data_IF_954857092757
#
_entry.id   IF_954857092757
#
_cell.length_a   1.000
_cell.length_b   1.000
_cell.length_c   1.000
_cell.angle_alpha   90.00
_cell.angle_beta   90.00
_cell.angle_gamma   90.00
#
_symmetry.space_group_name_H-M   'P 1'
#
loop_
_entity.id
_entity.type
_entity.pdbx_description
1 polymer ?
#
# COMPACT_ATOMS: atom_id res chain seq x y z
N UNK A 1 -33.23 -14.90 -29.98
CA UNK A 1 -34.15 -15.10 -28.61
C UNK A 1 -33.28 -15.82 -27.79
N UNK A 2 -32.91 -17.02 -28.18
CA UNK A 2 -32.67 -18.28 -27.10
C UNK A 2 -30.72 -17.45 -26.38
N UNK A 3 -30.51 -16.51 -27.60
CA UNK A 3 -28.62 -16.35 -26.74
C UNK A 3 -28.96 -15.51 -25.95
N UNK A 4 -30.03 -14.52 -26.54
CA UNK A 4 -30.32 -12.98 -25.29
C UNK A 4 -31.19 -13.68 -24.00
N UNK A 5 -31.82 -14.89 -23.51
CA UNK A 5 -32.37 -15.71 -22.79
C UNK A 5 -31.44 -16.40 -21.75
N UNK A 6 -30.18 -16.95 -22.65
CA UNK A 6 -29.27 -17.63 -21.79
C UNK A 6 -28.02 -16.37 -21.33
N UNK A 7 -28.13 -15.49 -21.97
CA UNK A 7 -27.16 -14.18 -21.66
C UNK A 7 -27.69 -13.56 -19.94
N UNK A 8 -28.90 -13.30 -20.26
CA UNK A 8 -29.64 -12.99 -18.92
C UNK A 8 -29.87 -13.54 -17.62
N UNK A 9 -30.14 -15.19 -17.74
CA UNK A 9 -29.57 -16.15 -16.59
C UNK A 9 -28.48 -16.12 -16.01
N UNK A 10 -27.75 -16.24 -16.90
CA UNK A 10 -26.14 -15.75 -17.17
C UNK A 10 -25.27 -14.67 -16.16
N UNK A 11 -26.14 -14.09 -16.34
CA UNK A 11 -26.16 -12.71 -15.64
C UNK A 11 -26.74 -12.51 -14.14
N UNK A 12 -27.82 -12.72 -13.84
CA UNK A 12 -28.58 -13.07 -12.55
C UNK A 12 -27.83 -13.60 -12.10
N UNK A 13 -27.41 -14.91 -12.73
CA UNK A 13 -26.61 -15.88 -11.65
C UNK A 13 -24.97 -15.62 -11.29
N UNK A 14 -24.54 -14.43 -12.03
CA UNK A 14 -23.45 -13.94 -11.49
C UNK A 14 -24.13 -12.62 -10.47
N UNK A 15 -25.01 -12.14 -10.37
CA UNK A 15 -25.15 -11.41 -9.41
C UNK A 15 -25.35 -11.90 -8.41
N UNK A 16 -26.58 -13.11 -8.36
CA UNK A 16 -26.51 -14.03 -7.06
C UNK A 16 -25.62 -14.60 -6.65
N UNK A 17 -24.99 -14.99 -7.52
CA UNK A 17 -23.73 -15.99 -6.64
C UNK A 17 -22.71 -14.44 -6.51
N UNK A 18 -22.41 -13.21 -6.42
CA UNK A 18 -21.97 -12.36 -5.79
C UNK A 18 -22.15 -12.33 -4.33
N UNK A 19 -23.43 -12.07 -3.63
CA UNK A 19 -24.12 -11.92 -2.57
C UNK A 19 -23.53 -13.03 -2.05
N UNK A 20 -23.74 -14.06 -2.00
CA UNK A 20 -22.96 -15.14 -0.98
C UNK A 20 -21.41 -14.99 -0.56
N UNK A 21 -20.80 -14.73 -1.41
CA UNK A 21 -19.54 -14.42 -1.56
C UNK A 21 -19.21 -13.03 -0.73
N UNK A 22 -19.68 -11.83 -0.84
CA UNK A 22 -19.89 -10.77 0.29
C UNK A 22 -20.35 -11.11 1.35
N UNK A 23 -21.66 -11.90 1.70
CA UNK A 23 -21.49 -12.22 2.83
C UNK A 23 -20.66 -13.28 3.64
N UNK A 24 -19.88 -13.72 2.48
CA UNK A 24 -18.78 -14.69 3.28
C UNK A 24 -17.75 -13.61 3.65
N UNK A 25 -17.45 -13.41 2.74
CA UNK A 25 -16.14 -12.21 3.18
C UNK A 25 -16.47 -10.71 4.39
N UNK A 26 -17.87 -10.39 4.31
CA UNK A 26 -18.16 -10.08 5.80
C UNK A 26 -18.03 -11.10 6.89
N UNK A 27 -18.52 -12.16 7.36
CA UNK A 27 -18.84 -13.40 8.16
C UNK A 27 -17.13 -13.49 8.60
N UNK A 28 -16.05 -13.74 7.35
CA UNK A 28 -14.86 -14.21 7.35
C UNK A 28 -13.91 -12.90 8.58
N UNK A 29 -13.97 -11.74 8.01
CA UNK A 29 -13.43 -10.63 8.16
C UNK A 29 -13.66 -10.15 9.79
N UNK A 30 -14.46 -10.68 10.71
CA UNK A 30 -14.86 -10.75 11.62
C UNK A 30 -13.93 -11.40 12.57
N UNK A 31 -12.95 -12.43 11.58
CA UNK A 31 -12.52 -13.69 12.34
C UNK A 31 -10.92 -13.83 11.75
N UNK A 32 -10.49 -12.77 11.28
CA UNK A 32 -9.33 -11.95 10.53
C UNK A 32 -8.42 -12.19 11.42
N UNK A 33 -7.27 -13.85 11.86
CA UNK A 33 -6.09 -13.90 13.32
C UNK A 33 -5.35 -14.19 12.50
N UNK A 34 -5.21 -14.16 11.24
CA UNK A 34 -4.18 -14.56 10.27
C UNK A 34 -3.28 -13.78 9.33
N UNK A 35 -2.41 -13.81 8.29
CA UNK A 35 -2.51 -13.04 7.27
C UNK A 35 -2.89 -13.82 5.99
N UNK A 36 -3.09 -15.52 6.15
CA UNK A 36 -4.13 -15.97 5.04
C UNK A 36 -5.54 -15.42 5.42
N UNK A 37 -5.80 -15.52 6.36
CA UNK A 37 -7.82 -14.85 6.56
C UNK A 37 -7.81 -14.16 5.86
N UNK A 38 -6.99 -12.78 6.18
CA UNK A 38 -7.14 -11.49 5.21
C UNK A 38 -6.75 -11.48 3.83
N UNK A 39 -6.18 -12.18 3.21
CA UNK A 39 -5.89 -12.46 2.13
C UNK A 39 -6.96 -13.18 1.46
N UNK A 40 -7.48 -14.68 2.28
CA UNK A 40 -8.67 -15.38 1.91
C UNK A 40 -10.14 -13.92 1.59
N UNK A 41 -10.42 -13.03 2.60
CA UNK A 41 -11.43 -12.10 2.43
C UNK A 41 -11.35 -11.33 1.29
N UNK A 42 -10.11 -11.05 1.17
CA UNK A 42 -9.84 -10.02 -0.06
C UNK A 42 -10.41 -10.71 -1.05
N UNK A 43 -9.75 -11.57 -1.17
CA UNK A 43 -9.67 -12.85 -2.43
C UNK A 43 -11.54 -12.38 -2.65
N UNK A 44 -12.16 -13.27 -1.72
CA UNK A 44 -13.80 -13.16 -1.88
C UNK A 44 -14.47 -12.10 -2.26
N UNK A 45 -14.04 -10.79 -1.99
CA UNK A 45 -14.42 -9.15 -2.16
C UNK A 45 -14.11 -9.04 -3.13
N UNK A 46 -13.07 -9.27 -4.10
CA UNK A 46 -12.39 -9.14 -5.55
C UNK A 46 -13.12 -9.87 -6.04
N UNK A 47 -13.63 -11.06 -6.19
CA UNK A 47 -14.00 -11.79 -6.82
C UNK A 47 -15.48 -11.75 -7.23
N UNK A 48 -15.73 -10.81 -6.00
CA UNK A 48 -17.37 -10.57 -5.73
C UNK A 48 -17.82 -9.03 -6.61
N UNK A 49 -16.91 -8.62 -6.70
CA UNK A 49 -16.81 -6.98 -7.07
C UNK A 49 -17.00 -7.59 -9.20
N UNK A 50 -16.07 -8.37 -9.16
CA UNK A 50 -15.53 -8.82 -10.19
C UNK A 50 -17.07 -9.69 -11.35
N UNK A 51 -17.13 -10.18 -10.32
CA UNK A 51 -19.16 -10.75 -10.89
C UNK A 51 -20.36 -9.86 -10.58
N UNK A 52 -19.86 -8.54 -10.19
CA UNK A 52 -20.52 -7.49 -9.91
C UNK A 52 -20.34 -6.75 -11.78
N UNK A 53 -19.19 -6.77 -11.95
CA UNK A 53 -18.92 -5.78 -12.97
C UNK A 53 -19.76 -5.38 -14.33
N UNK A 54 -20.24 -6.83 -14.84
CA UNK A 54 -21.47 -6.84 -16.19
C UNK A 54 -22.79 -6.28 -15.91
N UNK A 55 -22.82 -6.49 -14.93
CA UNK A 55 -24.02 -5.83 -14.29
C UNK A 55 -24.31 -4.36 -13.60
N UNK A 56 -23.25 -3.02 -13.61
CA UNK A 56 -22.98 -2.07 -13.37
C UNK A 56 -22.40 -1.93 -14.49
N UNK A 57 -21.79 -1.99 -15.46
CA UNK A 57 -21.95 -1.95 -17.14
C UNK A 57 -23.12 -1.60 -17.79
N UNK A 58 -23.64 -2.25 -17.51
CA UNK A 58 -24.97 -2.94 -18.15
C UNK A 58 -26.25 -1.27 -17.27
N UNK A 59 -26.04 -1.65 -16.07
CA UNK A 59 -26.39 -0.41 -15.53
C UNK A 59 -26.22 0.92 -15.85
N UNK A 60 -25.15 1.50 -16.10
CA UNK A 60 -24.67 2.49 -16.62
C UNK A 60 -24.89 2.72 -17.97
N UNK A 61 -24.76 1.98 -18.46
CA UNK A 61 -25.17 2.05 -20.53
C UNK A 61 -26.78 2.14 -20.83
N UNK A 62 -27.38 1.06 -19.33
CA UNK A 62 -28.87 1.66 -19.61
C UNK A 62 -29.26 3.12 -19.65
N UNK A 63 -28.53 3.49 -18.05
CA UNK A 63 -28.84 4.86 -17.70
C UNK A 63 -28.04 6.13 -19.09
N UNK A 64 -27.20 5.70 -19.95
CA UNK A 64 -26.78 6.77 -20.86
C UNK A 64 -27.85 6.19 -22.30
N UNK A 65 -28.52 5.24 -22.29
CA UNK A 65 -29.29 4.96 -23.50
C UNK A 65 -30.71 5.63 -23.02
N UNK A 66 -30.86 6.11 -22.27
CA UNK A 66 -32.20 6.98 -21.38
C UNK A 66 -31.68 8.03 -21.46
N UNK A 67 -30.41 8.42 -21.23
CA UNK A 67 -30.41 9.99 -21.51
C UNK A 67 -29.86 10.22 -22.81
N UNK A 68 -29.88 9.83 -23.93
CA UNK A 68 -29.37 10.41 -25.11
C UNK A 68 -30.83 10.36 -26.02
N UNK A 69 -30.47 11.78 -26.14
CA UNK A 69 -31.82 12.14 -27.47
C UNK A 69 -31.75 11.35 -28.20
N UNK A 70 -33.40 11.08 -29.03
CA UNK A 70 -33.39 10.43 -30.23
C UNK A 70 -33.18 10.81 -31.14
N UNK A 71 -32.73 12.49 -31.29
CA UNK A 71 -31.96 12.63 -32.50
C UNK A 71 -30.46 12.38 -32.56
N UNK A 72 -29.83 11.88 -31.70
CA UNK A 72 -28.40 11.12 -31.58
C UNK A 72 -28.72 9.62 -31.98
N UNK A 73 -29.44 9.23 -32.75
CA UNK A 73 -29.74 7.75 -33.11
C UNK A 73 -28.27 7.04 -33.23
N UNK A 74 -27.24 7.61 -33.94
CA UNK A 74 -26.09 6.79 -34.03
C UNK A 74 -25.37 6.51 -32.61
N UNK A 75 -25.35 7.28 -31.99
CA UNK A 75 -24.60 7.03 -30.47
C UNK A 75 -25.52 6.14 -29.38
N UNK A 76 -27.19 6.13 -29.35
CA UNK A 76 -28.17 5.14 -29.35
C UNK A 76 -27.79 4.16 -29.45
N UNK A 77 -27.36 3.42 -31.12
CA UNK A 77 -27.38 1.91 -31.61
C UNK A 77 -25.79 2.00 -30.72
N UNK A 78 -25.07 2.78 -30.77
CA UNK A 78 -23.69 2.33 -30.42
C UNK A 78 -23.45 1.85 -29.51
N UNK A 79 -24.67 2.64 -28.06
CA UNK A 79 -24.36 2.06 -26.75
C UNK A 79 -25.20 1.12 -26.86
N UNK A 80 -26.37 0.74 -27.28
CA UNK A 80 -27.63 -0.76 -27.70
C UNK A 80 -26.45 -2.01 -27.99
N UNK A 81 -25.57 -2.11 -28.95
CA UNK A 81 -24.54 -2.53 -29.43
C UNK A 81 -23.70 -3.33 -28.49
N UNK A 82 -23.06 -1.89 -27.39
CA UNK A 82 -22.59 -2.80 -26.44
C UNK A 82 -23.02 -3.97 -25.36
N UNK A 83 -24.21 -3.58 -25.23
CA UNK A 83 -24.61 -5.17 -24.86
C UNK A 83 -24.72 -6.54 -25.30
N UNK A 84 -24.49 -6.36 -26.88
CA UNK A 84 -24.17 -7.38 -27.55
C UNK A 84 -23.03 -8.01 -27.84
N UNK A 85 -21.52 -7.15 -27.11
CA UNK A 85 -20.43 -7.13 -26.96
C UNK A 85 -19.61 -7.42 -26.12
N UNK A 86 -20.78 -7.09 -25.05
CA UNK A 86 -20.20 -7.30 -23.76
C UNK A 86 -19.85 -8.56 -22.65
N UNK A 87 -20.79 -9.60 -23.52
CA UNK A 87 -20.35 -11.22 -22.82
C UNK A 87 -19.28 -11.68 -23.81
N UNK A 88 -18.93 -11.32 -24.69
CA UNK A 88 -17.24 -11.12 -24.77
C UNK A 88 -16.31 -11.01 -24.57
N UNK A 89 -16.79 -9.64 -24.34
CA UNK A 89 -15.28 -8.64 -23.71
C UNK A 89 -15.18 -8.75 -22.05
N UNK A 90 -16.24 -9.34 -21.18
CA UNK A 90 -16.70 -9.68 -19.70
C UNK A 90 -15.20 -10.67 -19.01
N UNK A 91 -14.56 -11.21 -19.47
CA UNK A 91 -13.66 -11.84 -18.63
C UNK A 91 -12.21 -10.92 -18.62
N UNK A 92 -11.84 -10.60 -19.88
CA UNK A 92 -11.18 -9.53 -20.45
C UNK A 92 -11.51 -8.08 -18.97
N UNK A 93 -12.53 -7.23 -19.30
CA UNK A 93 -12.95 -6.20 -18.31
C UNK A 93 -13.19 -6.53 -17.07
N UNK A 94 -13.59 -8.03 -16.69
CA UNK A 94 -12.85 -8.20 -15.08
C UNK A 94 -11.34 -8.15 -14.71
N UNK A 95 -10.62 -9.42 -15.61
CA UNK A 95 -9.33 -9.19 -15.63
C UNK A 95 -8.82 -7.64 -15.46
N UNK A 96 -9.29 -6.99 -16.34
CA UNK A 96 -8.66 -5.33 -15.76
C UNK A 96 -9.52 -4.60 -14.83
N UNK A 97 -10.54 -5.16 -14.20
CA UNK A 97 -10.81 -4.33 -12.81
C UNK A 97 -10.49 -4.88 -11.83
N UNK A 98 -9.66 -6.01 -11.57
CA UNK A 98 -9.20 -6.54 -11.06
C UNK A 98 -7.62 -6.44 -11.10
N UNK A 99 -6.91 -6.22 -12.19
CA UNK A 99 -5.62 -5.30 -12.48
C UNK A 99 -5.30 -3.87 -11.59
N UNK A 100 -6.31 -3.24 -12.20
CA UNK A 100 -6.66 -2.03 -11.94
C UNK A 100 -6.67 -1.72 -9.88
N UNK A 101 -7.32 -2.30 -9.48
CA UNK A 101 -7.94 -2.39 -8.38
C UNK A 101 -6.56 -2.93 -7.41
N UNK A 102 -6.03 -4.06 -7.94
CA UNK A 102 -5.04 -4.17 -7.51
C UNK A 102 -3.88 -3.53 -7.54
N UNK A 103 -3.34 -2.51 -8.11
CA UNK A 103 -2.57 -1.82 -8.42
C UNK A 103 -2.69 -0.96 -7.65
N UNK A 104 -3.84 -0.30 -7.45
CA UNK A 104 -4.08 0.89 -6.84
C UNK A 104 -4.27 0.40 -5.19
N UNK A 105 -4.40 -0.46 -5.02
CA UNK A 105 -4.24 -1.17 -3.56
C UNK A 105 -2.86 -1.28 -3.15
N UNK A 106 -2.00 -2.14 -3.87
CA UNK A 106 -0.82 -2.22 -3.20
C UNK A 106 0.25 -1.10 -3.51
N UNK A 107 -0.20 -0.07 -4.80
CA UNK A 107 0.65 1.33 -4.70
C UNK A 107 0.62 2.16 -3.81
N UNK A 108 -0.88 2.14 -3.28
CA UNK A 108 -0.95 2.70 -1.97
C UNK A 108 -0.81 2.52 -0.53
N UNK A 109 -0.55 1.12 -0.30
CA UNK A 109 0.16 0.52 0.93
C UNK A 109 1.92 1.09 0.56
N UNK A 110 2.57 0.70 -0.50
CA UNK A 110 3.74 1.22 -0.67
C UNK A 110 3.86 2.95 -0.28
N UNK A 111 3.25 3.26 -0.49
CA UNK A 111 3.36 4.76 -0.80
C UNK A 111 3.11 5.10 0.97
N UNK A 112 1.83 4.60 1.90
CA UNK A 112 1.47 4.63 2.91
C UNK A 112 2.54 4.28 3.90
N UNK A 113 3.25 3.17 3.55
CA UNK A 113 4.69 2.31 4.56
C UNK A 113 5.74 3.11 4.01
N UNK A 114 6.41 3.87 2.61
CA UNK A 114 7.39 5.04 2.25
C UNK A 114 6.96 5.93 3.51
N UNK A 115 5.89 7.39 3.54
CA UNK A 115 5.42 8.21 4.16
C UNK A 115 5.80 7.60 5.61
N UNK A 116 5.18 6.57 6.30
CA UNK A 116 5.25 6.37 7.54
C UNK A 116 6.58 5.85 7.47
N UNK A 117 7.68 5.65 6.99
CA UNK A 117 8.93 5.03 7.31
C UNK A 117 9.67 6.26 7.08
N UNK A 118 9.55 7.55 6.24
CA UNK A 118 10.13 8.83 6.34
C UNK A 118 9.91 9.36 7.40
N UNK A 119 8.17 9.46 7.88
CA UNK A 119 8.11 10.38 9.37
C UNK A 119 8.73 9.74 10.63
N UNK A 120 8.77 8.80 10.43
CA UNK A 120 9.52 7.69 11.81
C UNK A 120 10.49 7.97 11.95
N UNK A 121 11.30 7.88 10.83
CA UNK A 121 13.35 8.16 10.24
C UNK A 121 13.03 9.48 11.41
N UNK A 122 12.23 10.83 10.40
CA UNK A 122 12.65 11.64 10.93
C UNK A 122 12.63 11.94 12.22
N UNK A 123 11.48 11.47 13.21
CA UNK A 123 11.54 11.75 14.75
C UNK A 123 12.76 10.96 15.53
N UNK A 124 12.72 9.14 14.88
CA UNK A 124 13.55 8.67 15.30
C UNK A 124 15.36 9.09 15.04
N UNK A 125 14.99 9.84 14.11
CA UNK A 125 16.54 9.97 13.85
C UNK A 125 17.37 11.53 13.71
N UNK A 126 16.61 12.00 14.81
CA UNK A 126 16.54 13.55 15.21
C UNK A 126 18.11 14.51 15.68
N UNK A 127 18.64 13.45 15.61
CA UNK A 127 20.60 13.76 16.04
C UNK A 127 20.96 14.18 15.16
N UNK A 128 21.87 14.67 14.82
CA UNK A 128 22.96 15.10 13.31
C UNK A 128 24.33 14.26 12.92
N UNK A 129 24.27 13.19 14.05
CA UNK A 129 25.48 12.10 13.98
C UNK A 129 25.26 11.15 15.02
N UNK A 130 25.37 9.79 14.32
CA UNK A 130 25.45 8.79 15.11
C UNK A 130 26.76 8.19 15.42
N UNK A 131 27.68 8.43 16.87
CA UNK A 131 28.52 7.59 16.42
C UNK A 131 28.18 5.92 16.94
N UNK A 132 28.56 5.30 16.18
CA UNK A 132 28.88 3.61 16.84
C UNK A 132 29.31 3.24 18.10
N UNK A 133 28.97 2.02 18.61
CA UNK A 133 29.41 1.35 19.87
C UNK A 133 30.64 1.17 19.95
N UNK A 134 31.35 0.74 19.06
CA UNK A 134 32.83 0.12 18.64
C UNK A 134 33.68 1.39 19.35
N UNK A 135 33.52 2.48 19.57
CA UNK A 135 34.22 3.32 20.24
C UNK A 135 34.87 3.42 21.52
N UNK A 136 36.07 2.90 22.07
CA UNK A 136 36.35 2.74 23.90
C UNK A 136 35.85 4.05 24.57
N UNK A 137 35.89 5.23 23.74
CA UNK A 137 36.21 6.82 25.04
C UNK A 137 34.13 7.24 24.13
N UNK A 138 33.58 6.57 24.07
CA UNK A 138 32.31 7.11 24.21
C UNK A 138 31.70 7.96 25.72
N UNK A 139 32.21 7.35 26.36
CA UNK A 139 32.08 8.02 28.09
C UNK A 139 32.48 9.40 28.46
N UNK A 140 33.53 9.41 27.51
CA UNK A 140 34.35 10.59 27.58
C UNK A 140 33.93 11.59 26.77
N UNK A 141 32.82 11.41 25.90
CA UNK A 141 32.39 11.90 24.47
C UNK A 141 31.16 12.56 25.60
N UNK A 142 30.39 11.80 26.25
CA UNK A 142 29.63 12.22 26.72
C UNK A 142 29.23 13.40 27.75
N UNK A 143 30.34 13.42 28.54
CA UNK A 143 30.85 13.80 30.00
C UNK A 143 31.59 15.25 29.45
N UNK A 144 31.77 15.64 28.17
CA UNK A 144 32.52 16.75 27.87
C UNK A 144 31.80 17.71 27.60
N UNK A 145 31.16 18.42 28.80
CA UNK A 145 30.54 20.04 28.60
C UNK A 145 31.55 21.15 28.33
N UNK A 146 30.46 22.37 26.77
CA UNK A 146 31.74 23.28 27.07
C UNK A 146 32.33 23.14 25.28
N UNK A 147 31.62 22.75 24.70
CA UNK A 147 32.04 22.44 23.06
C UNK A 147 30.62 23.37 22.58
N UNK A 148 31.35 24.63 21.82
CA UNK A 148 29.74 25.94 21.25
C UNK A 148 29.18 24.80 20.49
N UNK A 149 29.58 23.76 19.51
CA UNK A 149 28.69 23.26 18.37
C UNK A 149 27.89 22.09 19.11
N UNK A 150 28.33 21.61 19.81
CA UNK A 150 27.49 20.42 21.38
C UNK A 150 25.74 21.08 21.67
N UNK A 151 24.60 20.88 20.98
CA UNK A 151 23.33 20.89 21.70
C UNK A 151 23.03 20.19 22.77
N UNK A 152 23.38 18.74 22.39
CA UNK A 152 22.96 17.48 22.87
C UNK A 152 23.86 16.44 22.93
N UNK A 153 23.94 15.33 23.73
CA UNK A 153 24.57 13.83 23.43
C UNK A 153 24.19 13.13 24.78
N UNK A 154 23.12 12.01 24.05
CA UNK A 154 22.65 11.09 24.71
C UNK A 154 23.02 9.73 24.69
N UNK A 155 23.41 8.63 25.43
CA UNK A 155 24.05 7.89 25.52
C UNK A 155 22.54 6.55 25.29
N UNK A 156 22.71 5.46 24.98
CA UNK A 156 21.72 4.62 24.12
C UNK A 156 22.28 3.89 24.75
N UNK A 157 21.25 2.47 25.94
CA UNK A 157 21.97 1.77 26.46
C UNK A 157 20.76 0.35 26.07
N UNK A 158 21.19 -0.54 25.79
CA UNK A 158 20.40 -2.10 25.82
C UNK A 158 21.01 -3.20 26.07
N UNK A 159 19.03 -3.96 26.51
CA UNK A 159 19.50 -5.33 27.08
C UNK A 159 18.60 -6.20 26.66
N UNK A 160 19.30 -6.93 25.63
CA UNK A 160 18.70 -8.33 24.81
C UNK A 160 18.02 -9.20 26.16
N UNK A 161 16.57 -9.32 26.34
CA UNK A 161 16.00 -10.23 26.81
C UNK A 161 15.08 -11.18 26.10
N UNK A 162 14.19 -12.03 26.83
CA UNK A 162 12.97 -12.71 26.32
C UNK A 162 11.65 -12.09 26.94
N UNK A 163 10.61 -12.05 26.14
CA UNK A 163 9.06 -11.67 27.07
C UNK A 163 8.29 -12.76 25.92
N UNK A 164 7.29 -13.20 26.77
CA UNK A 164 6.34 -14.23 26.63
C UNK A 164 7.23 -15.44 25.58
N UNK A 165 8.47 -15.76 25.32
CA UNK A 165 9.10 -17.21 24.70
C UNK A 165 9.26 -15.82 22.86
N UNK A 166 9.32 -14.86 22.89
CA UNK A 166 9.37 -14.07 22.11
C UNK A 166 11.66 -13.48 22.39
N UNK A 167 12.30 -12.92 21.47
CA UNK A 167 13.19 -11.98 21.45
C UNK A 167 12.57 -10.61 21.87
N UNK A 168 12.91 -9.87 23.01
CA UNK A 168 12.76 -8.67 23.59
C UNK A 168 14.20 -7.93 24.04
N UNK A 169 13.83 -6.49 23.13
CA UNK A 169 15.05 -5.49 23.92
C UNK A 169 14.48 -4.82 25.15
N UNK A 170 15.14 -4.23 26.17
CA UNK A 170 14.76 -3.19 27.06
C UNK A 170 15.69 -2.09 26.53
N UNK A 171 15.29 -1.43 26.38
CA UNK A 171 16.54 0.15 25.84
C UNK A 171 16.24 1.20 27.00
N UNK A 172 17.25 1.51 27.63
CA UNK A 172 17.55 2.51 28.53
C UNK A 172 17.73 4.06 27.77
N UNK A 173 16.71 4.65 28.14
CA UNK A 173 16.79 6.24 27.25
C UNK A 173 16.98 7.50 28.24
N UNK A 174 17.20 8.28 27.64
CA UNK A 174 17.03 9.74 28.37
C UNK A 174 15.99 10.35 27.89
N UNK A 175 15.33 10.42 29.28
CA UNK A 175 13.56 10.89 29.01
C UNK A 175 13.56 12.64 28.80
N UNK A 176 15.14 13.44 28.85
CA UNK A 176 14.87 14.75 28.22
C UNK A 176 15.53 14.75 26.70
N UNK A 177 15.92 13.83 26.21
CA UNK A 177 16.33 13.76 24.99
C UNK A 177 15.63 13.71 23.70
N UNK A 178 15.65 14.54 22.80
CA UNK A 178 14.62 14.97 21.76
C UNK A 178 14.04 14.05 20.88
N UNK A 179 14.40 12.87 20.85
CA UNK A 179 13.63 11.95 20.01
C UNK A 179 12.88 11.07 20.80
N UNK A 180 12.88 11.29 22.24
CA UNK A 180 11.89 10.50 23.00
C UNK A 180 10.52 12.17 23.39
N UNK A 181 11.49 12.92 23.70
CA UNK A 181 10.10 13.95 24.10
C UNK A 181 9.40 14.18 22.89
N UNK A 182 9.98 14.21 21.50
CA UNK A 182 9.17 14.71 20.01
C UNK A 182 8.54 12.79 20.08
N UNK A 183 8.64 11.55 20.69
CA UNK A 183 8.18 10.47 20.13
C UNK A 183 6.69 10.43 19.99
N UNK A 184 6.26 9.97 18.77
CA UNK A 184 4.24 10.08 18.35
C UNK A 184 3.92 8.61 19.43
N UNK A 185 3.20 8.92 20.13
CA UNK A 185 2.52 8.03 21.13
C UNK A 185 0.98 7.56 20.19
N UNK A 186 0.66 6.84 19.63
CA UNK A 186 -0.53 6.45 18.68
C UNK A 186 -1.58 6.29 20.22
N UNK A 187 -0.96 5.69 20.88
CA UNK A 187 -1.81 5.29 22.69
C UNK A 187 -1.13 5.76 23.80
N UNK A 188 -1.53 6.42 24.22
CA UNK A 188 -1.23 6.96 25.65
C UNK A 188 -2.03 7.41 26.79
N UNK A 189 -1.76 6.71 27.96
CA UNK A 189 -2.59 6.86 29.31
C UNK A 189 -3.25 8.28 29.14
N UNK A 190 -4.36 8.72 29.35
CA UNK A 190 -4.59 10.27 29.33
C UNK A 190 -4.42 10.89 30.33
N UNK A 191 -3.76 10.60 31.49
CA UNK A 191 -2.79 10.89 32.68
C UNK A 191 -1.80 11.65 32.13
N UNK A 192 -1.89 12.82 31.42
CA UNK A 192 -0.11 13.10 31.74
C UNK A 192 0.54 13.45 32.34
N UNK A 193 0.10 12.98 34.16
CA UNK A 193 0.64 14.02 34.81
C UNK A 193 1.30 12.33 35.96
N UNK A 194 1.72 11.26 34.81
CA UNK A 194 1.72 10.02 35.57
C UNK A 194 3.07 10.34 34.34
N UNK A 195 5.01 11.00 34.28
CA UNK A 195 5.58 11.14 33.86
C UNK A 195 5.95 9.48 34.12
N UNK A 196 6.11 9.08 32.91
CA UNK A 196 6.55 7.48 33.01
C UNK A 196 8.11 7.38 33.01
N UNK A 197 8.83 8.65 33.31
CA UNK A 197 10.43 9.08 33.77
C UNK A 197 10.04 9.23 35.18
N UNK A 198 8.74 9.13 36.00
CA UNK A 198 9.03 8.70 37.08
C UNK A 198 9.63 7.32 37.77
N UNK A 199 10.60 7.03 38.90
CA UNK A 199 11.13 6.18 39.63
C UNK A 199 10.46 5.64 40.78
N UNK A 200 9.95 6.77 40.99
CA UNK A 200 9.14 6.27 42.55
C UNK A 200 8.00 6.00 43.00
N UNK A 201 7.44 5.59 41.31
CA UNK A 201 5.76 4.50 41.45
C UNK A 201 5.69 3.15 41.04
N UNK A 202 5.16 2.28 41.71
CA UNK A 202 5.46 0.90 42.17
C UNK A 202 4.06 0.43 41.62
N UNK A 203 3.58 -0.05 40.29
CA UNK A 203 4.51 -1.04 39.60
C UNK A 203 4.89 0.42 38.27
N UNK A 204 6.24 0.34 38.47
CA UNK A 204 7.04 1.25 37.04
C UNK A 204 5.98 1.57 35.99
N UNK A 205 6.50 3.17 35.82
CA UNK A 205 5.59 3.03 33.68
C UNK A 205 6.98 2.78 32.91
N UNK A 206 6.29 2.20 31.74
CA UNK A 206 7.32 1.65 30.80
C UNK A 206 6.65 1.72 29.58
N UNK A 207 7.17 2.35 28.80
CA UNK A 207 6.87 2.24 27.24
C UNK A 207 7.25 1.38 26.09
N UNK A 208 5.99 1.00 25.64
CA UNK A 208 6.16 -0.36 24.69
C UNK A 208 5.88 0.00 23.54
N UNK A 209 6.76 -0.68 22.20
CA UNK A 209 6.47 -0.63 20.76
C UNK A 209 5.19 -1.44 20.60
N UNK A 210 4.35 -1.07 19.47
CA UNK A 210 3.03 -1.22 18.83
C UNK A 210 2.81 -3.10 18.93
N UNK A 211 4.41 -4.16 18.95
CA UNK A 211 4.22 -5.06 18.84
C UNK A 211 3.62 -5.57 19.80
N UNK A 212 4.08 -4.71 21.06
CA UNK A 212 3.76 -5.81 22.22
C UNK A 212 2.34 -5.39 22.54
N UNK A 213 1.32 -4.57 22.06
CA UNK A 213 -0.14 -4.49 21.46
C UNK A 213 -1.16 -5.67 21.31
N UNK A 214 0.11 -5.81 20.07
CA UNK A 214 -0.96 -6.33 18.56
C UNK A 214 -0.47 -7.93 18.65
N UNK A 215 0.78 -8.33 18.63
CA UNK A 215 1.35 -9.38 18.57
C UNK A 215 1.28 -9.65 19.91
N UNK A 216 1.63 -9.13 20.96
CA UNK A 216 1.99 -9.37 22.48
C UNK A 216 0.81 -9.68 23.59
N UNK A 217 -0.44 -9.27 22.91
CA UNK A 217 -2.10 -8.91 23.31
C UNK A 217 -1.82 -8.37 24.81
N UNK A 218 -1.21 -7.07 24.69
CA UNK A 218 -1.33 -6.54 26.04
C UNK A 218 -1.84 -4.71 25.91
N UNK A 219 -3.11 -4.88 26.71
CA UNK A 219 -3.72 -3.66 26.73
C UNK A 219 -2.89 -2.13 27.07
N UNK A 220 -3.06 -1.07 27.19
CA UNK A 220 -2.91 -0.06 27.42
C UNK A 220 -3.23 -0.02 29.28
N UNK A 221 -2.59 -0.01 30.04
CA UNK A 221 -2.62 0.40 31.88
C UNK A 221 -2.31 -1.28 32.40
N UNK A 222 -2.09 -2.08 31.76
CA UNK A 222 -1.63 -3.76 31.85
C UNK A 222 -0.37 -3.36 32.57
N UNK A 223 -0.02 -4.13 33.30
CA UNK A 223 1.02 -4.65 33.95
C UNK A 223 1.75 -5.73 32.97
N UNK A 224 3.08 -5.39 32.86
CA UNK A 224 3.77 -6.59 32.01
C UNK A 224 4.95 -7.08 33.37
N UNK A 225 5.94 -8.07 32.87
CA UNK A 225 6.84 -8.71 34.35
C UNK A 225 7.68 -8.88 32.84
N UNK A 226 8.84 -8.29 33.37
CA UNK A 226 10.10 -8.28 32.22
C UNK A 226 11.14 -9.34 34.07
N UNK A 227 11.79 -10.26 33.17
CA UNK A 227 13.04 -10.86 34.19
C UNK A 227 14.42 -10.21 34.04
N UNK A 228 15.03 -10.03 34.87
CA UNK A 228 16.16 -9.58 35.19
C UNK A 228 17.45 -10.20 36.15
N UNK A 229 18.42 -11.41 36.24
CA UNK A 229 19.23 -11.81 36.61
C UNK A 229 18.41 -12.74 37.58
N UNK A 230 17.56 -13.51 37.29
CA UNK A 230 16.66 -14.06 37.51
C UNK A 230 15.83 -13.30 38.53
N UNK A 231 15.33 -12.13 38.66
CA UNK A 231 13.81 -11.75 39.45
C UNK A 231 13.26 -11.27 38.16
N UNK A 232 11.99 -11.17 38.81
CA UNK A 232 11.02 -10.66 37.96
C UNK A 232 10.33 -9.16 38.22
N UNK A 233 10.41 -8.24 37.39
CA UNK A 233 9.74 -6.98 37.63
C UNK A 233 8.46 -6.83 37.12
N UNK A 234 7.30 -5.96 37.63
CA UNK A 234 6.45 -5.88 37.23
C UNK A 234 6.21 -4.00 36.93
N UNK A 235 5.88 -3.71 35.48
CA UNK A 235 5.77 -2.73 34.90
C UNK A 235 4.42 -2.01 34.20
N UNK A 236 3.83 -1.05 34.51
CA UNK A 236 2.48 -0.79 33.87
C UNK A 236 2.99 -0.05 32.64
N UNK A 237 1.99 -0.50 31.54
CA UNK A 237 2.39 0.31 30.05
C UNK A 237 1.64 1.49 29.77
N UNK A 238 1.86 2.99 29.65
CA UNK A 238 1.88 4.37 30.11
C UNK A 238 1.30 4.48 28.37
N UNK A 239 1.98 3.94 27.58
CA UNK A 239 2.34 4.69 26.03
C UNK A 239 2.78 2.76 25.37
N UNK A 240 2.32 3.14 23.90
CA UNK A 240 2.89 2.19 22.99
C UNK A 240 3.28 3.57 22.06
N UNK A 241 4.75 3.22 21.26
CA UNK A 241 5.32 3.96 20.06
C UNK A 241 5.31 2.99 18.87
N UNK A 242 5.72 3.81 18.12
CA UNK A 242 5.98 3.16 16.13
C UNK A 242 7.57 2.74 16.00
N UNK A 243 7.38 1.77 15.81
CA UNK A 243 9.05 1.06 16.00
C UNK A 243 8.87 0.31 14.85
N UNK A 244 9.07 0.82 13.28
CA UNK A 244 8.91 0.24 12.12
C UNK A 244 10.90 -0.37 12.14
N UNK A 245 10.47 -1.37 11.72
CA UNK A 245 11.43 -2.40 10.72
C UNK A 245 12.07 -3.22 11.64
N UNK A 246 11.95 -3.79 13.28
CA UNK A 246 11.90 -4.43 14.69
C UNK A 246 10.78 -5.94 14.16
N UNK A 247 11.81 -6.96 14.06
CA UNK A 247 10.36 -7.97 14.67
C UNK A 247 10.27 -8.51 16.17
N UNK A 248 11.28 -7.64 17.09
CA UNK A 248 10.96 -7.71 18.33
C UNK A 248 10.00 -6.84 18.92
N UNK A 249 10.10 -7.23 20.39
CA UNK A 249 9.30 -6.39 21.55
C UNK A 249 10.83 -5.80 22.17
N UNK A 250 10.13 -4.65 22.45
CA UNK A 250 11.05 -3.49 22.61
C UNK A 250 10.61 -2.53 23.64
N UNK A 251 11.06 -2.20 25.05
CA UNK A 251 10.16 -1.31 25.92
C UNK A 251 11.70 -0.72 26.49
N UNK A 252 10.84 0.91 26.71
CA UNK A 252 11.83 1.93 26.44
C UNK A 252 11.31 1.94 28.27
N UNK A 253 12.56 2.13 29.13
CA UNK A 253 12.83 2.40 30.69
C UNK A 253 13.62 3.65 30.61
N UNK A 254 13.59 4.63 31.93
CA UNK A 254 15.01 5.42 31.76
C UNK A 254 16.13 4.77 32.18
N UNK A 255 17.10 5.79 31.75
CA UNK A 255 18.37 4.69 31.30
C UNK A 255 18.98 4.32 32.81
N UNK A 256 18.80 5.35 33.85
CA UNK A 256 18.99 4.67 35.56
C UNK A 256 18.33 3.20 36.07
N UNK A 257 17.41 2.76 35.70
CA UNK A 257 16.43 2.21 36.20
C UNK A 257 17.02 0.88 34.90
N UNK A 258 17.87 0.87 33.78
CA UNK A 258 17.99 -0.44 33.19
C UNK A 258 19.44 -0.67 33.57
N UNK A 259 20.25 0.30 33.76
CA UNK A 259 21.50 0.52 34.49
C UNK A 259 21.61 -0.17 36.25
N UNK A 260 20.56 0.38 36.80
CA UNK A 260 19.71 -0.28 37.84
C UNK A 260 19.84 -1.80 38.23
N UNK A 261 18.90 -2.40 37.69
CA UNK A 261 18.15 -3.82 37.48
C UNK A 261 18.52 -4.34 35.99
N UNK A 262 19.66 -4.23 35.47
CA UNK A 262 20.55 -5.22 34.87
C UNK A 262 21.61 -5.27 34.87
N UNK A 263 22.36 -5.80 34.91
CA UNK A 263 24.45 -6.23 35.01
C UNK A 263 24.69 -6.44 33.86
N UNK A 264 24.10 -6.75 32.54
CA UNK A 264 24.76 -6.99 31.34
C UNK A 264 23.94 -5.43 30.12
N UNK A 265 24.50 -4.51 30.76
CA UNK A 265 23.35 -3.17 29.78
C UNK A 265 25.14 -2.85 28.94
N UNK A 266 24.52 -2.72 28.16
CA UNK A 266 25.56 -2.41 26.55
C UNK A 266 24.94 -1.03 26.40
N UNK A 267 26.06 -0.33 26.08
CA UNK A 267 26.28 0.67 25.23
C UNK A 267 26.15 0.46 23.64
N UNK A 268 24.49 1.04 22.88
CA UNK A 268 24.20 1.23 21.64
C UNK A 268 24.93 2.12 21.06
N UNK A 269 25.71 3.03 21.50
CA UNK A 269 26.34 4.07 21.25
C UNK A 269 25.59 5.91 21.30
N UNK A 270 26.01 6.53 20.59
CA UNK A 270 26.13 7.55 21.01
C UNK A 270 25.22 8.94 19.79
N UNK A 271 24.32 9.55 20.42
CA UNK A 271 23.71 10.58 19.39
C UNK A 271 24.27 11.81 20.00
N UNK A 272 24.42 12.50 18.90
CA UNK A 272 24.72 14.03 19.00
C UNK A 272 23.64 15.20 18.42
N UNK A 273 22.89 16.16 19.32
CA UNK A 273 22.93 16.74 18.25
C UNK A 273 23.44 18.10 17.99
N UNK A 274 23.46 19.02 17.07
CA UNK A 274 24.89 19.76 16.49
C UNK A 274 24.34 21.23 16.29
N UNK A 275 24.99 22.59 16.88
CA UNK A 275 24.04 23.67 16.42
C UNK A 275 24.37 23.79 15.40
N UNK A 276 22.79 24.66 14.75
CA UNK A 276 22.71 24.80 13.63
C UNK A 276 24.32 25.35 12.12
N UNK A 277 25.19 24.92 11.31
CA UNK A 277 25.84 25.41 10.51
C UNK A 277 27.19 24.72 11.29
N UNK A 278 27.52 24.04 12.47
CA UNK A 278 28.50 23.85 12.88
C UNK A 278 29.03 22.36 12.89
N UNK A 279 28.16 21.63 11.45
CA UNK A 279 28.33 20.00 11.42
C UNK A 279 29.68 20.10 11.27
N UNK A 280 30.21 20.46 10.04
CA UNK A 280 31.76 20.51 9.69
C UNK A 280 33.09 20.66 10.97
N UNK A 281 32.63 21.90 11.59
CA UNK A 281 33.71 21.89 13.36
C UNK A 281 33.37 20.61 13.87
N UNK A 282 31.87 19.86 14.16
CA UNK A 282 31.73 18.95 14.72
C UNK A 282 32.34 17.44 14.37
N UNK A 283 32.64 17.36 13.38
CA UNK A 283 33.42 16.38 12.78
C UNK A 283 34.31 16.13 12.52
N UNK A 284 35.04 17.55 12.40
CA UNK A 284 36.48 17.52 12.72
C UNK A 284 36.78 17.75 14.06
N UNK A 285 36.52 18.21 15.06
CA UNK A 285 36.77 18.05 16.33
C UNK A 285 36.83 16.04 16.59
N UNK A 286 35.16 15.59 15.89
CA UNK A 286 35.49 13.80 16.48
C UNK A 286 36.85 13.41 15.96
N UNK A 287 37.57 13.53 14.66
CA UNK A 287 38.48 12.96 13.79
C UNK A 287 39.88 13.63 14.98
N UNK A 288 40.01 15.14 15.35
CA UNK A 288 40.81 15.43 16.64
C UNK A 288 40.80 14.42 17.49
N UNK A 289 39.51 13.90 17.93
CA UNK A 289 39.47 13.35 19.11
C UNK A 289 39.71 11.57 19.37
N UNK A 290 40.38 11.07 18.09
CA UNK A 290 40.86 10.21 17.90
C UNK A 290 39.65 8.99 16.97
N UNK A 291 38.49 9.47 16.64
CA UNK A 291 37.42 8.95 16.17
C UNK A 291 37.02 9.09 14.71
N UNK A 292 37.43 7.77 14.04
CA UNK A 292 37.48 7.43 12.82
C UNK A 292 36.08 7.97 11.69
N UNK A 293 36.60 8.47 10.88
CA UNK A 293 34.92 8.66 10.06
C UNK A 293 33.83 7.90 9.83
N UNK A 294 34.40 6.64 10.02
CA UNK A 294 33.79 5.47 9.62
C UNK A 294 33.01 4.60 10.91
N UNK A 295 33.26 5.38 11.99
CA UNK A 295 32.96 5.35 13.11
C UNK A 295 31.40 5.67 13.39
N UNK A 296 31.14 6.81 12.89
CA UNK A 296 30.03 7.56 13.03
C UNK A 296 28.95 8.00 11.25
N UNK A 297 27.73 8.16 11.59
CA UNK A 297 26.95 8.49 10.79
C UNK A 297 26.42 9.84 10.51
N UNK A 298 26.37 10.28 9.19
CA UNK A 298 25.44 11.61 9.15
C UNK A 298 23.87 10.94 9.58
N UNK A 299 22.86 11.79 9.86
CA UNK A 299 21.54 11.66 10.28
C UNK A 299 20.95 11.54 8.72
N UNK A 300 21.54 12.55 7.94
CA UNK A 300 21.04 12.40 6.24
C UNK A 300 21.43 10.88 5.47
N UNK A 301 22.58 10.42 5.73
CA UNK A 301 23.29 8.94 5.11
C UNK A 301 22.51 7.99 6.12
N UNK A 302 22.14 8.13 6.65
CA UNK A 302 21.16 6.73 7.41
C UNK A 302 19.88 6.91 6.55
N UNK A 303 19.38 8.18 6.75
CA UNK A 303 17.74 8.14 5.96
C UNK A 303 17.75 8.18 4.73
N UNK A 304 19.00 8.45 3.87
CA UNK A 304 19.12 8.19 2.63
C UNK A 304 19.42 6.86 2.09
N UNK A 305 20.19 5.95 2.82
CA UNK A 305 20.70 4.95 2.77
C UNK A 305 19.17 3.87 2.58
N UNK A 306 18.29 4.27 4.17
CA UNK A 306 17.48 3.95 4.45
C UNK A 306 16.11 3.50 3.03
N UNK A 307 15.37 4.87 2.89
CA UNK A 307 14.51 4.99 1.56
C UNK A 307 15.20 4.78 0.32
N UNK A 308 16.82 4.55 0.13
CA UNK A 308 16.98 3.58 -1.01
C UNK A 308 16.64 2.28 -1.00
N UNK A 309 17.05 1.31 0.40
CA UNK A 309 16.94 0.24 0.29
C UNK A 309 15.24 0.12 0.09
N UNK A 310 14.52 0.86 0.45
CA UNK A 310 13.14 0.62 0.84
C UNK A 310 12.75 0.65 -1.17
N UNK A 311 12.96 2.07 -1.53
CA UNK A 311 12.56 2.15 -2.91
C UNK A 311 12.92 0.81 -3.59
N UNK A 312 14.18 0.34 -3.96
CA UNK A 312 15.26 -0.61 -4.23
C UNK A 312 14.01 -2.12 -4.02
N UNK A 313 13.63 -2.23 -2.73
CA UNK A 313 12.71 -3.23 -2.75
C UNK A 313 11.60 -3.50 -3.16
N UNK A 314 10.83 -2.45 -3.32
CA UNK A 314 9.75 -1.95 -3.85
C UNK A 314 9.66 -1.93 -5.38
N UNK A 315 10.65 -1.49 -6.01
CA UNK A 315 10.86 -1.60 -7.54
C UNK A 315 10.54 -2.76 -8.27
N UNK A 316 10.24 -4.15 -7.49
CA UNK A 316 9.91 -4.90 -7.98
C UNK A 316 8.71 -5.37 -7.86
N UNK A 317 7.96 -4.76 -6.79
CA UNK A 317 6.73 -4.72 -6.90
C UNK A 317 6.04 -4.10 -7.90
N UNK A 318 6.55 -3.08 -8.07
CA UNK A 318 6.04 -1.95 -9.29
C UNK A 318 6.16 -2.63 -10.56
N UNK A 319 7.28 -3.51 -10.83
CA UNK A 319 7.75 -4.09 -11.87
C UNK A 319 6.41 -4.76 -12.49
N UNK A 320 6.17 -5.70 -10.93
CA UNK A 320 4.93 -6.96 -11.01
C UNK A 320 3.70 -6.33 -11.45
N UNK A 321 3.60 -5.22 -10.85
CA UNK A 321 2.54 -4.60 -11.12
C UNK A 321 2.06 -3.99 -12.48
N UNK A 322 3.42 -2.95 -12.93
CA UNK A 322 3.09 -2.81 -14.63
C UNK A 322 3.05 -4.44 -15.37
N UNK A 323 3.82 -5.77 -15.42
CA UNK A 323 3.38 -6.52 -15.81
C UNK A 323 2.16 -7.03 -16.14
N UNK A 324 1.27 -6.67 -14.49
CA UNK A 324 0.11 -7.49 -14.68
C UNK A 324 -1.13 -6.54 -15.69
N UNK A 325 -0.63 -5.55 -15.37
CA UNK A 325 -1.02 -3.85 -16.11
C UNK A 325 -1.23 -4.82 -17.91
N UNK A 326 -0.17 -4.68 -18.57
CA UNK A 326 0.34 -5.32 -19.97
C UNK A 326 -0.31 -6.54 -20.54
N UNK A 327 -0.46 -7.87 -19.03
CA UNK A 327 -0.92 -8.75 -19.48
C UNK A 327 -2.56 -8.76 -19.59
N UNK A 328 -3.21 -7.73 -18.58
CA UNK A 328 -4.93 -7.62 -18.69
C UNK A 328 -5.34 -6.94 -20.56
N UNK A 329 -3.70 -5.94 -20.56
CA UNK A 329 -4.05 -5.12 -21.69
C UNK A 329 -4.20 -6.26 -22.71
N UNK A 330 -3.22 -7.17 -22.66
CA UNK A 330 -2.86 -8.07 -24.11
C UNK A 330 -4.30 -8.82 -23.87
N UNK A 331 -4.84 -9.34 -22.85
CA UNK A 331 -6.46 -10.11 -22.76
C UNK A 331 -7.08 -9.09 -23.00
N UNK A 332 -7.35 -8.13 -23.57
CA UNK A 332 -8.44 -7.18 -23.94
C UNK A 332 -8.55 -6.93 -25.01
N UNK A 333 -6.92 -6.97 -25.72
CA UNK A 333 -6.62 -6.70 -27.01
C UNK A 333 -7.14 -8.13 -28.06
N UNK A 334 -6.83 -9.39 -26.98
CA UNK A 334 -6.98 -10.18 -27.66
C UNK A 334 -8.27 -10.60 -27.72
N UNK A 335 -9.39 -10.38 -26.84
CA UNK A 335 -10.60 -10.47 -27.00
C UNK A 335 -11.37 -9.18 -28.04
N UNK A 336 -10.71 -8.12 -28.02
CA UNK A 336 -11.20 -7.02 -28.87
C UNK A 336 -11.24 -7.61 -30.49
N UNK A 337 -9.93 -8.09 -30.65
CA UNK A 337 -9.51 -8.70 -32.06
C UNK A 337 -10.41 -9.99 -32.03
N UNK A 338 -10.93 -10.90 -31.46
CA UNK A 338 -12.17 -12.14 -31.59
C UNK A 338 -13.19 -11.52 -31.82
N UNK A 339 -13.50 -10.37 -30.65
CA UNK A 339 -14.85 -9.95 -31.16
C UNK A 339 -14.71 -9.01 -32.67
N UNK A 340 -14.10 -8.51 -33.24
CA UNK A 340 -14.13 -7.74 -34.57
C UNK A 340 -14.06 -8.92 -35.80
N UNK A 341 -13.14 -9.51 -35.56
CA UNK A 341 -13.27 -10.62 -36.54
C UNK A 341 -14.16 -11.21 -36.51
N UNK A 342 -14.84 -11.90 -35.83
CA UNK A 342 -16.25 -12.69 -35.85
C UNK A 342 -17.50 -11.35 -36.89
N UNK A 343 -17.06 -10.26 -36.40
CA UNK A 343 -18.76 -8.83 -37.08
C UNK A 343 -17.40 -8.54 -38.49
N UNK A 344 -16.63 -8.90 -38.75
CA UNK A 344 -15.99 -8.54 -40.53
C UNK A 344 -17.32 -8.45 -41.24
N UNK A 345 -17.94 -9.61 -41.40
CA UNK A 345 -19.26 -9.57 -42.54
C UNK A 345 -20.35 -8.24 -42.10
N UNK A 346 -20.62 -7.75 -41.05
CA UNK A 346 -21.34 -7.01 -40.39
C UNK A 346 -20.67 -5.53 -40.86
N UNK A 347 -19.54 -5.64 -40.87
CA UNK A 347 -18.96 -4.24 -41.28
C UNK A 347 -18.59 -3.81 -42.07
N UNK A 348 -19.09 -4.85 -43.25
CA UNK A 348 -18.28 -5.15 -44.58
C UNK A 348 -20.02 -4.61 -45.11
N UNK A 349 -21.57 -5.14 -44.55
CA UNK A 349 -22.59 -4.41 -44.83
C UNK A 349 -22.84 -2.96 -44.44
N UNK A 350 -22.19 -2.19 -43.69
CA UNK A 350 -22.66 -1.48 -43.20
C UNK A 350 -21.30 -0.24 -44.06
N UNK A 351 -20.28 -0.68 -44.75
CA UNK A 351 -19.81 0.13 -45.41
C UNK A 351 -20.37 0.31 -47.49
N UNK A 352 -21.03 -1.12 -47.38
CA UNK A 352 -22.03 -1.04 -48.22
C UNK A 352 -23.48 -0.17 -48.51
N UNK A 353 -24.06 0.52 -47.25
CA UNK A 353 -24.85 1.47 -46.81
C UNK A 353 -24.03 2.69 -46.96
N UNK A 354 -23.11 2.94 -47.04
CA UNK A 354 -22.28 4.16 -47.18
C UNK A 354 -21.76 4.64 -45.91
N UNK A 355 -21.54 4.14 -44.29
CA UNK A 355 -20.77 4.43 -43.61
C UNK A 355 -19.57 4.73 -43.15
N UNK A 356 -19.33 5.58 -43.77
CA UNK A 356 -17.44 5.95 -43.75
C UNK A 356 -16.31 5.60 -42.54
N UNK A 357 -15.35 5.15 -42.71
CA UNK A 357 -14.34 4.50 -41.71
C UNK A 357 -14.84 5.55 -40.32
N UNK A 358 -14.04 7.06 -40.51
CA UNK A 358 -14.63 7.44 -39.30
C UNK A 358 -15.46 7.69 -38.25
N UNK A 359 -16.72 6.98 -38.78
CA UNK A 359 -18.69 6.95 -38.14
C UNK A 359 -18.08 5.59 -37.65
N UNK A 360 -17.78 4.41 -38.63
CA UNK A 360 -17.33 2.99 -37.90
C UNK A 360 -16.53 3.17 -37.17
N UNK A 361 -15.62 3.82 -36.65
CA UNK A 361 -14.67 3.65 -35.28
C UNK A 361 -15.14 4.27 -34.38
N UNK A 362 -15.77 5.22 -34.61
CA UNK A 362 -16.57 6.11 -33.55
C UNK A 362 -17.68 5.23 -33.28
N UNK A 363 -18.56 4.51 -33.68
CA UNK A 363 -19.16 3.32 -33.16
C UNK A 363 -18.98 2.20 -32.47
N UNK A 364 -17.54 1.80 -32.89
CA UNK A 364 -16.76 0.87 -32.02
C UNK A 364 -15.81 1.42 -30.60
N UNK A 365 -15.51 2.59 -31.11
CA UNK A 365 -14.52 2.82 -29.82
C UNK A 365 -15.92 3.77 -29.08
N UNK A 366 -16.91 3.99 -28.60
CA UNK A 366 -17.28 4.75 -27.68
C UNK A 366 -18.12 3.45 -26.84
N UNK A 367 -18.59 2.75 -27.40
CA UNK A 367 -18.92 1.21 -26.39
C UNK A 367 -17.57 1.02 -25.39
N UNK A 368 -16.83 0.75 -26.22
CA UNK A 368 -15.65 -0.14 -25.29
C UNK A 368 -15.69 0.96 -24.61
N UNK A 369 -15.08 2.31 -24.63
CA UNK A 369 -14.45 3.49 -23.82
C UNK A 369 -15.40 3.66 -22.91
N UNK A 370 -16.25 3.69 -23.21
CA UNK A 370 -18.09 3.91 -21.57
C UNK A 370 -17.40 2.07 -20.99
N UNK A 371 -17.38 1.10 -21.06
CA UNK A 371 -17.22 -0.48 -20.31
C UNK A 371 -15.64 0.26 -19.65
N UNK A 372 -14.63 -0.02 -20.76
CA UNK A 372 -13.49 0.53 -20.02
C UNK A 372 -13.11 1.60 -18.52
N UNK A 373 -14.01 2.49 -19.09
CA UNK A 373 -14.24 4.18 -17.98
C UNK A 373 -14.97 3.57 -16.54
N UNK A 374 -16.20 2.81 -16.77
CA UNK A 374 -17.23 2.52 -16.30
C UNK A 374 -16.11 1.42 -15.17
N UNK A 375 -15.32 0.33 -15.73
CA UNK A 375 -14.19 -0.51 -15.16
C UNK A 375 -13.50 0.10 -14.23
N UNK A 376 -13.02 1.43 -14.87
CA UNK A 376 -12.08 2.09 -14.15
C UNK A 376 -12.54 3.12 -13.05
N UNK A 377 -14.17 2.95 -13.09
CA UNK A 377 -14.20 4.31 -11.53
C UNK A 377 -14.84 2.92 -10.86
N UNK A 378 -15.27 1.65 -10.78
CA UNK A 378 -15.24 0.92 -9.97
C UNK A 378 -13.98 0.23 -9.42
N UNK A 379 -12.88 0.32 -10.32
CA UNK A 379 -11.14 -0.18 -9.38
C UNK A 379 -10.89 0.92 -8.34
N UNK A 380 -11.54 2.39 -8.72
CA UNK A 380 -10.95 2.96 -7.26
C UNK A 380 -11.64 3.02 -6.02
N UNK A 381 -13.14 2.81 -6.05
CA UNK A 381 -13.49 2.63 -4.66
C UNK A 381 -13.33 1.01 -4.45
N UNK A 382 -12.82 0.12 -5.25
CA UNK A 382 -12.46 -1.18 -4.93
C UNK A 382 -10.98 -1.08 -4.60
N UNK A 383 -9.90 0.02 -4.88
CA UNK A 383 -8.64 0.07 -4.49
C UNK A 383 -8.54 0.24 -3.35
N UNK A 384 -9.42 1.54 -3.19
CA UNK A 384 -9.55 2.24 -1.82
C UNK A 384 -9.98 1.08 -0.53
N UNK A 385 -10.70 0.38 -0.81
CA UNK A 385 -11.09 -0.48 0.43
C UNK A 385 -10.04 -1.82 0.77
N UNK A 386 -9.31 -1.83 -0.85
CA UNK A 386 -8.23 -2.63 -0.73
C UNK A 386 -7.12 -2.22 0.09
N UNK A 387 -6.84 -1.38 -0.37
CA UNK A 387 -5.60 -0.58 0.88
C UNK A 387 -5.81 -0.32 1.88
N UNK A 388 -7.47 0.25 2.50
CA UNK A 388 -7.68 0.19 3.75
C UNK A 388 -7.31 -0.96 4.16
N UNK A 389 -7.90 -2.45 3.76
CA UNK A 389 -7.62 -3.85 4.61
C UNK A 389 -5.99 -4.04 4.80
N UNK A 390 -5.30 -3.75 3.49
CA UNK A 390 -4.02 -4.01 3.81
C UNK A 390 -3.37 -3.59 4.82
N UNK A 391 -3.50 -1.73 4.71
CA UNK A 391 -2.88 -1.10 5.59
C UNK A 391 -3.13 -0.96 7.12
N UNK A 392 -4.90 -1.28 7.60
CA UNK A 392 -5.43 -1.52 8.75
C UNK A 392 -5.43 -2.39 9.59
N UNK A 393 -5.54 -3.63 8.53
CA UNK A 393 -5.85 -5.21 9.16
C UNK A 393 -4.79 -6.08 8.33
N UNK A 394 -4.61 -6.10 7.65
CA UNK A 394 -3.20 -6.93 7.06
C UNK A 394 -1.71 -6.98 7.80
N UNK A 395 -1.67 -5.55 7.79
CA UNK A 395 -0.09 -5.01 7.80
C UNK A 395 -0.45 -5.18 9.69
N UNK A 396 -1.62 -4.98 10.61
CA UNK A 396 -1.19 -5.08 12.04
C UNK A 396 -1.05 -6.64 12.27
N UNK A 397 -1.62 -7.33 11.66
CA UNK A 397 -1.53 -9.23 11.86
C UNK A 397 -0.51 -9.10 11.51
N UNK A 398 0.27 -8.83 10.37
CA UNK A 398 1.52 -9.63 9.71
C UNK A 398 2.61 -8.94 10.55
N UNK A 399 2.85 -7.23 11.10
CA UNK A 399 4.04 -6.53 10.93
C UNK A 399 3.50 -6.53 13.12
N UNK A 400 2.62 -6.09 13.24
CA UNK A 400 2.35 -6.08 15.09
C UNK A 400 2.16 -4.40 14.92
N UNK A 401 2.14 -3.23 13.82
CA UNK A 401 2.07 -2.11 13.81
C UNK A 401 1.42 -1.81 12.99
N UNK A 402 0.89 -0.10 13.70
CA UNK A 402 -0.47 0.32 12.68
C UNK A 402 0.59 1.35 11.39
N UNK A 403 0.19 2.07 10.76
CA UNK A 403 0.55 2.99 9.83
C UNK A 403 -0.93 4.09 9.36
N UNK A 404 -0.20 5.23 9.22
CA UNK A 404 -1.28 6.32 8.48
C UNK A 404 -1.42 5.77 7.16
N UNK A 405 -3.03 5.67 6.74
CA UNK A 405 -3.18 5.23 4.78
C UNK A 405 -2.97 6.73 4.25
N UNK A 406 -2.32 6.67 3.84
CA UNK A 406 -1.50 8.29 2.63
C UNK A 406 -2.24 7.71 1.08
N UNK A 407 -3.78 8.51 1.25
CA UNK A 407 -4.39 8.15 -0.07
C UNK A 407 -3.06 9.49 -1.71
N UNK A 408 -3.20 8.82 -2.39
CA UNK A 408 -2.62 9.66 -3.77
C UNK A 408 -3.28 9.78 -4.95
N UNK A 409 -3.88 10.56 -5.44
CA UNK A 409 -4.34 10.60 -7.11
C UNK A 409 -3.55 10.59 -7.65
N UNK A 410 -2.10 10.59 -7.76
CA UNK A 410 -0.99 10.57 -8.95
C UNK A 410 -0.84 9.19 -9.38
N UNK A 411 -0.56 8.28 -8.66
CA UNK A 411 -0.47 6.70 -8.93
C UNK A 411 -2.23 6.14 -9.42
N UNK A 412 -3.41 6.67 -8.93
CA UNK A 412 -4.52 6.96 -10.18
C UNK A 412 -4.69 7.29 -11.42
N UNK A 413 -4.07 8.55 -11.43
CA UNK A 413 -3.96 9.28 -12.92
C UNK A 413 -2.99 8.48 -13.40
N UNK A 414 -1.91 8.39 -12.99
CA UNK A 414 -0.65 7.36 -13.81
C UNK A 414 -1.46 5.80 -14.65
N UNK A 415 -2.23 5.46 -13.68
CA UNK A 415 -2.78 4.14 -13.74
C UNK A 415 -3.59 4.67 -15.17
N UNK A 416 -4.14 5.72 -15.13
CA UNK A 416 -5.52 5.68 -15.51
C UNK A 416 -5.05 6.06 -17.19
N UNK A 417 -3.91 6.89 -17.48
CA UNK A 417 -3.53 7.75 -18.45
C UNK A 417 -2.73 6.20 -19.09
N UNK A 418 -2.02 5.13 -18.42
CA UNK A 418 -1.51 3.81 -18.87
C UNK A 418 -2.53 3.10 -19.32
N UNK A 419 -4.18 3.02 -18.29
CA UNK A 419 -5.20 2.08 -19.22
C UNK A 419 -5.63 2.81 -20.43
N UNK A 420 -5.91 4.00 -20.33
CA UNK A 420 -6.26 4.47 -21.98
C UNK A 420 -5.33 4.62 -22.83
N UNK A 421 -4.00 4.54 -22.76
CA UNK A 421 -2.52 4.17 -23.62
C UNK A 421 -3.20 3.10 -24.41
N UNK A 422 -2.99 2.15 -23.42
CA UNK A 422 -3.56 0.84 -23.68
C UNK A 422 -4.66 0.38 -24.69
N UNK A 423 -5.32 1.16 -24.28
CA UNK A 423 -6.78 0.86 -25.21
C UNK A 423 -6.83 1.87 -26.40
N UNK A 424 -6.20 2.77 -26.60
CA UNK A 424 -5.79 3.43 -27.68
C UNK A 424 -5.36 2.41 -28.78
N UNK A 425 -3.76 1.93 -28.07
CA UNK A 425 -3.30 1.04 -29.18
C UNK A 425 -4.52 -0.01 -29.35
N UNK A 426 -4.77 -0.66 -28.54
CA UNK A 426 -5.68 -2.04 -29.10
C UNK A 426 -6.96 -1.59 -29.74
N UNK A 427 -7.64 -0.25 -29.97
CA UNK A 427 -8.09 0.03 -31.03
C UNK A 427 -7.71 0.18 -32.43
N UNK A 428 -6.43 1.07 -31.83
CA UNK A 428 -5.78 1.52 -33.45
C UNK A 428 -5.63 -0.14 -34.18
N UNK A 429 -4.76 -0.85 -33.59
CA UNK A 429 -4.64 -1.92 -34.16
C UNK A 429 -5.84 -2.63 -34.68
N UNK A 430 -6.95 -3.07 -34.20
CA UNK A 430 -8.46 -3.15 -34.83
C UNK A 430 -8.99 -2.63 -35.96
N UNK A 431 -8.57 -1.32 -35.72
CA UNK A 431 -8.78 -0.45 -36.68
C UNK A 431 -8.08 -0.70 -38.16
N UNK A 432 -6.61 -0.94 -38.00
CA UNK A 432 -5.57 -1.44 -39.13
C UNK A 432 -5.77 -2.61 -39.30
N UNK A 433 -6.05 -3.61 -38.65
CA UNK A 433 -6.99 -5.20 -39.21
C UNK A 433 -8.25 -4.78 -40.40
N UNK A 434 -9.08 -4.41 -39.42
CA UNK A 434 -10.14 -4.35 -40.07
C UNK A 434 -10.05 -3.74 -41.52
N UNK A 435 -9.49 -2.60 -41.47
CA UNK A 435 -9.18 -1.49 -42.98
C UNK A 435 -8.02 -2.33 -43.86
N UNK A 436 -7.22 -3.18 -43.50
CA UNK A 436 -6.71 -4.50 -44.34
C UNK A 436 -8.08 -5.58 -45.01
N UNK A 437 -8.60 -6.19 -43.72
CA UNK A 437 -9.24 -7.49 -44.59
C UNK A 437 -10.78 -6.93 -45.07
N UNK A 438 -11.25 -5.77 -44.72
CA UNK A 438 -12.47 -5.36 -44.96
C UNK A 438 -12.63 -5.46 -47.40
N UNK A 439 -11.77 -5.16 -47.80
CA UNK A 439 -11.81 -5.44 -49.02
C UNK A 439 -11.91 -6.65 -49.67
N UNK A 440 -11.20 -7.73 -48.68
CA UNK A 440 -11.57 -9.41 -48.94
C UNK A 440 -13.22 -9.37 -48.77
N UNK A 441 -13.50 -8.86 -47.63
CA UNK A 441 -14.81 -9.38 -47.02
C UNK A 441 -15.84 -8.66 -48.33
N UNK A 442 -15.94 -7.73 -48.34
CA UNK A 442 -16.70 -7.02 -49.67
C UNK A 442 -16.46 -7.48 -50.77
N UNK A 443 -15.02 -8.03 -51.38
CA UNK A 443 -15.83 -8.88 -52.51
C UNK A 443 -16.34 -10.87 -52.19
N UNK A 444 -15.79 -11.20 -51.12
CA UNK A 444 -16.96 -12.08 -51.01
C UNK A 444 -18.62 -11.72 -51.05
N UNK A 445 -18.68 -10.67 -50.63
CA UNK A 445 -19.92 -10.36 -50.58
C UNK A 445 -20.89 -10.31 -51.37
N UNK A 446 -20.03 -9.53 -52.82
CA UNK A 446 -20.42 -9.44 -54.41
C UNK A 446 -20.24 -10.89 -55.24
N UNK A 447 -19.59 -11.87 -54.04
CA UNK A 447 -19.39 -12.89 -55.00
C UNK A 447 -20.45 -13.94 -54.89
N UNK A 448 -20.96 -13.59 -53.99
CA UNK A 448 -22.56 -14.31 -53.12
C UNK A 448 -23.78 -14.36 -53.64
N UNK A 449 -24.00 -13.07 -54.52
CA UNK A 449 -24.85 -12.30 -55.39
C UNK A 449 -25.00 -12.71 -56.95
N UNK A 450 -24.10 -13.07 -57.37
CA UNK A 450 -24.42 -13.62 -58.91
C UNK A 450 -24.43 -15.44 -58.37
#
# INVERSE_FOLDING_TARGET
>A
SLMWQQDERARVMMMWSSLPLFALALACFYRIETVVDGFVVLTLILFAAALVLPVSIQFVNSMVLNRLSRRNWKLRWAASDAFAQLPQLRVALMALLLTLTANIGVTTLVNSFRDALSNWLEIRLSADIYIQRTVGNIDTLAVTDGSEWRIASHQRTGVSTRWRGRPAIVQGVDVSAPDIVDMQLPEQLSDASVPWASLSVDPQPILANEQVKHLGQVALGETVRLESAGQQYSYVIVGFFHDYGTPYYRFYLPSDVVKQRWQNVRSEGLALWVAPGMLEMAEQTLIEKGIDPGEWIRQADIKRVSLEIFDRTFQITAALNSLTLVVAGVALLAALLAVHQQRLPEYAHWYSLGVTFQEWFKLVAFPLLLMVMVTGLLAIPLGWVLSWMLVYKLNVVAFGWTMPLVWSWMPVMQLAMVTVMVVISALAIVALQVRRRLPVALKQLGGMGL
#
